data_IF_397217568467
#
_entry.id   IF_397217568467
#
_cell.length_a   1.000
_cell.length_b   1.000
_cell.length_c   1.000
_cell.angle_alpha   90.00
_cell.angle_beta   90.00
_cell.angle_gamma   90.00
#
_symmetry.space_group_name_H-M   'P 1'
#
loop_
_entity.id
_entity.type
_entity.pdbx_description
1 polymer ?
#
# COMPACT_ATOMS: atom_id res chain seq x y z
N UNK A 1 -1.87 -25.76 36.51
CA UNK A 1 -0.81 -25.16 36.97
C UNK A 1 0.56 -25.35 36.86
N UNK A 2 0.87 -26.89 37.39
CA UNK A 2 1.95 -27.24 36.93
C UNK A 2 3.45 -27.19 36.17
N UNK A 3 2.27 -27.11 34.86
CA UNK A 3 3.22 -26.26 33.71
C UNK A 3 3.87 -24.71 33.80
N UNK A 4 2.86 -24.19 34.44
CA UNK A 4 3.21 -22.93 34.23
C UNK A 4 4.52 -22.53 34.97
N UNK A 5 4.40 -23.30 36.66
CA UNK A 5 4.88 -22.91 37.58
C UNK A 5 6.77 -23.58 37.37
N UNK A 6 6.51 -24.51 35.59
CA UNK A 6 7.78 -25.37 35.49
C UNK A 6 8.40 -24.60 34.32
N UNK A 7 7.76 -23.76 33.59
CA UNK A 7 8.17 -23.22 32.08
C UNK A 7 9.43 -22.21 32.43
N UNK A 8 10.09 -22.68 31.82
CA UNK A 8 11.76 -21.91 32.02
C UNK A 8 11.20 -20.75 31.13
N UNK A 9 11.36 -19.64 31.52
CA UNK A 9 11.36 -18.15 30.70
C UNK A 9 12.73 -18.20 30.40
N UNK A 10 12.51 -18.41 28.88
CA UNK A 10 13.97 -17.75 28.11
C UNK A 10 14.46 -16.63 27.57
N UNK A 11 15.16 -16.15 28.93
CA UNK A 11 15.64 -14.68 29.05
C UNK A 11 17.04 -15.15 28.66
N UNK A 12 17.61 -16.21 28.62
CA UNK A 12 19.31 -16.52 28.35
C UNK A 12 19.36 -16.94 27.28
N UNK A 13 18.12 -17.23 26.10
CA UNK A 13 18.07 -17.58 24.85
C UNK A 13 18.16 -15.66 24.10
N UNK A 14 17.56 -14.69 24.77
CA UNK A 14 17.28 -13.50 24.25
C UNK A 14 18.24 -12.73 23.78
N UNK A 15 19.46 -13.26 25.17
CA UNK A 15 20.65 -12.61 25.45
C UNK A 15 22.38 -13.20 24.45
N UNK A 16 21.47 -14.61 23.96
CA UNK A 16 23.00 -15.34 22.86
C UNK A 16 22.43 -14.64 21.69
N UNK A 17 21.33 -14.29 21.46
CA UNK A 17 21.21 -13.65 20.20
C UNK A 17 21.38 -12.66 19.59
N UNK A 18 21.69 -12.30 18.37
CA UNK A 18 22.24 -10.83 17.86
C UNK A 18 21.65 -9.90 18.19
N UNK A 19 22.64 -8.34 18.56
CA UNK A 19 22.06 -7.27 19.02
C UNK A 19 21.14 -6.46 17.87
N UNK A 20 20.19 -6.29 18.57
CA UNK A 20 18.88 -5.17 18.11
C UNK A 20 18.61 -4.45 18.55
N UNK A 21 18.11 -3.48 17.89
CA UNK A 21 17.92 -2.11 18.85
C UNK A 21 17.30 -1.03 17.81
N UNK A 22 15.60 -1.22 17.99
CA UNK A 22 14.59 -0.27 17.06
C UNK A 22 14.87 0.60 17.90
N UNK A 23 14.71 2.00 17.00
CA UNK A 23 14.57 3.37 17.19
C UNK A 23 12.96 3.73 17.57
N UNK A 24 13.07 4.17 18.59
CA UNK A 24 11.62 4.27 18.86
C UNK A 24 11.53 6.34 19.11
N UNK A 25 12.93 6.36 19.31
CA UNK A 25 12.56 7.98 19.31
C UNK A 25 14.18 8.58 19.01
N UNK A 26 14.44 10.21 18.36
CA UNK A 26 15.78 10.53 18.35
C UNK A 26 15.49 11.88 19.83
N UNK A 27 16.10 11.63 20.17
CA UNK A 27 16.70 12.69 20.88
C UNK A 27 17.52 13.79 21.08
N UNK A 28 17.24 14.99 20.73
CA UNK A 28 18.23 15.90 20.60
C UNK A 28 17.78 17.37 21.16
N UNK A 29 18.10 17.50 22.24
CA UNK A 29 17.87 18.29 23.73
C UNK A 29 18.26 19.78 23.22
N UNK A 30 19.75 19.64 22.84
CA UNK A 30 20.81 20.70 22.31
C UNK A 30 21.53 20.36 21.00
N UNK A 31 22.51 21.27 20.59
CA UNK A 31 23.37 20.56 18.91
C UNK A 31 24.54 19.95 20.02
N UNK A 32 24.82 19.91 21.09
CA UNK A 32 25.64 18.93 21.44
C UNK A 32 24.96 17.27 21.97
N UNK A 33 24.11 17.24 21.84
CA UNK A 33 23.68 15.86 22.14
C UNK A 33 22.50 15.60 21.19
N UNK A 34 22.94 14.27 20.36
CA UNK A 34 21.61 13.08 19.91
C UNK A 34 21.77 11.88 19.99
N UNK A 35 20.87 11.84 20.57
CA UNK A 35 20.51 10.28 21.00
C UNK A 35 19.61 9.43 20.71
N UNK A 36 19.65 8.25 20.44
CA UNK A 36 18.90 7.36 19.90
C UNK A 36 18.04 6.59 20.91
N UNK A 37 16.91 6.81 21.23
CA UNK A 37 16.36 6.37 22.57
C UNK A 37 15.68 4.98 21.88
N UNK A 38 15.22 3.69 22.79
CA UNK A 38 14.46 2.18 22.06
C UNK A 38 14.99 1.16 23.41
N UNK A 39 14.57 0.45 23.14
CA UNK A 39 14.64 -0.66 24.17
C UNK A 39 15.86 -2.53 23.31
N UNK A 40 16.75 -2.57 23.88
CA UNK A 40 17.22 -3.74 23.42
C UNK A 40 16.40 -4.79 22.97
N UNK A 41 15.94 -5.38 22.39
CA UNK A 41 14.95 -6.76 21.73
C UNK A 41 15.88 -7.68 21.91
N UNK A 42 17.39 -7.84 21.67
CA UNK A 42 18.07 -8.95 22.03
C UNK A 42 19.44 -8.58 21.62
N UNK A 43 20.17 -9.64 22.35
CA UNK A 43 21.93 -9.72 22.59
C UNK A 43 22.46 -8.47 23.13
N UNK A 44 23.35 -7.67 23.53
CA UNK A 44 23.91 -6.72 24.20
C UNK A 44 24.78 -6.33 23.36
N UNK A 45 24.89 -4.68 23.79
CA UNK A 45 26.10 -3.72 23.03
C UNK A 45 26.96 -3.05 24.13
N UNK A 46 28.22 -3.15 23.88
CA UNK A 46 29.10 -1.92 24.80
C UNK A 46 29.35 -0.83 24.47
N UNK A 47 29.85 0.43 24.94
CA UNK A 47 30.43 1.44 24.57
C UNK A 47 31.78 0.86 23.98
N UNK A 48 32.17 1.75 22.59
CA UNK A 48 33.28 1.18 21.37
C UNK A 48 32.68 0.13 20.62
N UNK A 49 31.06 -0.63 20.52
CA UNK A 49 30.89 -1.49 19.96
C UNK A 49 30.58 -1.24 18.32
N UNK A 50 31.16 -1.67 17.33
CA UNK A 50 30.84 -1.10 15.62
C UNK A 50 29.24 -2.07 15.27
N UNK A 51 28.37 -0.70 15.16
CA UNK A 51 26.69 -0.86 14.79
C UNK A 51 26.23 -0.19 13.61
N UNK A 52 25.60 -1.21 12.43
CA UNK A 52 25.43 -1.07 11.24
C UNK A 52 23.54 -0.47 11.68
N UNK A 53 23.03 0.69 10.85
CA UNK A 53 22.07 1.22 10.74
C UNK A 53 20.98 1.04 9.95
N UNK A 54 19.93 0.35 9.68
CA UNK A 54 19.20 -0.65 8.81
C UNK A 54 18.03 -0.14 9.24
N UNK A 55 17.72 0.38 7.33
CA UNK A 55 18.03 0.07 6.13
C UNK A 55 18.74 0.60 5.52
N UNK A 56 19.14 1.70 6.22
CA UNK A 56 20.66 2.64 5.45
C UNK A 56 22.04 2.15 4.80
N UNK A 57 22.44 1.11 5.80
CA UNK A 57 23.73 0.26 5.67
C UNK A 57 24.95 0.89 6.35
N UNK A 58 24.89 1.89 6.87
CA UNK A 58 25.44 3.30 7.54
C UNK A 58 25.93 2.33 8.67
N UNK A 59 27.63 2.52 8.65
CA UNK A 59 27.51 2.09 9.91
C UNK A 59 28.40 3.47 10.93
N UNK A 60 28.73 2.91 12.57
CA UNK A 60 29.24 4.10 12.96
C UNK A 60 29.61 3.50 14.36
N UNK A 61 29.94 3.82 15.87
CA UNK A 61 30.83 3.26 17.05
C UNK A 61 29.70 3.70 17.80
N UNK A 62 29.18 3.23 19.27
CA UNK A 62 28.66 3.39 19.91
C UNK A 62 29.64 4.70 20.73
N UNK A 63 29.22 5.62 21.21
CA UNK A 63 29.43 6.49 21.68
C UNK A 63 29.33 6.04 23.45
N UNK A 64 28.47 6.17 23.58
CA UNK A 64 27.45 6.18 25.55
C UNK A 64 26.45 5.38 24.76
N UNK A 65 26.25 4.65 26.00
CA UNK A 65 24.72 4.48 26.61
C UNK A 65 23.83 4.83 27.97
N UNK A 66 23.73 5.75 27.42
CA UNK A 66 22.59 6.57 28.91
C UNK A 66 21.82 6.49 29.33
N UNK A 67 21.16 5.88 30.76
CA UNK A 67 20.30 5.58 31.26
C UNK A 67 19.81 6.84 32.46
N UNK A 68 18.36 6.77 32.68
CA UNK A 68 17.96 7.58 34.10
C UNK A 68 19.01 8.13 35.29
N UNK A 69 19.53 6.42 35.23
CA UNK A 69 20.55 6.43 36.55
C UNK A 69 21.80 6.94 36.05
N UNK A 70 22.52 7.01 34.84
CA UNK A 70 24.20 7.17 34.65
C UNK A 70 24.51 6.42 33.12
N UNK A 71 25.40 6.62 33.15
CA UNK A 71 26.04 5.88 31.83
C UNK A 71 26.27 4.51 32.35
N UNK A 72 25.89 3.78 31.11
CA UNK A 72 26.47 2.30 31.27
C UNK A 72 27.33 2.26 30.30
N UNK A 73 28.02 1.32 30.75
CA UNK A 73 29.38 0.20 30.13
C UNK A 73 28.87 -0.65 28.95
N UNK A 74 27.08 -1.44 29.46
CA UNK A 74 26.92 -2.53 28.31
C UNK A 74 25.51 -2.44 28.43
N UNK A 75 24.77 -2.63 27.65
CA UNK A 75 22.88 -2.58 27.69
C UNK A 75 23.06 -4.04 27.12
N UNK A 76 21.88 -4.60 27.61
CA UNK A 76 21.51 -6.01 27.69
C UNK A 76 20.02 -6.27 27.10
N UNK A 77 19.56 -7.05 26.23
CA UNK A 77 18.46 -7.39 26.14
C UNK A 77 17.54 -7.28 27.16
N UNK A 78 16.22 -6.72 27.07
CA UNK A 78 15.33 -6.17 27.86
C UNK A 78 15.23 -4.42 28.46
N UNK A 79 16.64 -4.21 27.95
CA UNK A 79 16.92 -2.95 28.98
C UNK A 79 16.65 -2.00 27.80
N UNK A 80 15.69 -0.53 28.12
CA UNK A 80 15.53 0.47 27.51
C UNK A 80 16.31 1.42 27.97
N UNK A 81 17.27 2.27 26.63
CA UNK A 81 18.54 3.48 27.05
C UNK A 81 18.20 4.20 25.48
N UNK A 82 19.54 5.32 25.74
CA UNK A 82 19.40 5.74 24.82
C UNK A 82 21.19 5.28 24.35
N UNK A 83 21.31 5.50 23.04
CA UNK A 83 22.32 4.88 22.37
C UNK A 83 22.97 6.25 21.67
N UNK A 84 24.18 6.56 21.73
CA UNK A 84 24.87 8.14 21.10
C UNK A 84 25.98 7.34 20.52
N UNK A 85 26.09 7.58 19.21
CA UNK A 85 27.05 7.84 18.23
C UNK A 85 28.21 8.71 17.93
N UNK A 86 29.34 7.64 17.40
CA UNK A 86 30.77 8.84 17.39
C UNK A 86 30.72 9.49 16.05
N UNK A 87 29.74 9.35 14.94
CA UNK A 87 29.70 10.02 14.17
C UNK A 87 28.34 10.48 13.67
N UNK A 88 28.34 11.50 12.92
CA UNK A 88 26.81 12.30 12.83
C UNK A 88 26.17 10.94 11.63
N UNK A 89 25.58 9.73 11.88
CA UNK A 89 24.94 9.34 10.76
C UNK A 89 23.52 9.65 10.98
N UNK A 90 22.95 9.51 9.99
CA UNK A 90 21.32 9.80 9.64
C UNK A 90 21.01 8.17 10.15
N UNK A 91 19.80 8.62 11.23
CA UNK A 91 19.44 7.63 12.05
C UNK A 91 17.96 8.34 12.28
N UNK A 92 16.61 7.36 11.90
CA UNK A 92 15.26 7.77 12.13
C UNK A 92 14.61 7.22 12.91
N UNK A 93 13.46 7.58 14.00
CA UNK A 93 12.61 6.45 14.36
C UNK A 93 11.87 5.32 13.29
N UNK A 94 12.39 4.26 13.87
CA UNK A 94 11.79 2.96 13.29
C UNK A 94 13.32 1.91 12.43
N UNK A 95 14.18 3.19 12.53
CA UNK A 95 15.42 2.56 12.13
C UNK A 95 16.06 1.50 12.51
N UNK A 96 16.83 0.19 12.75
CA UNK A 96 17.27 -0.43 13.59
C UNK A 96 19.15 -0.31 13.20
N UNK A 97 19.16 -0.42 14.84
CA UNK A 97 20.57 -0.79 15.42
C UNK A 97 20.85 -1.88 15.00
N UNK A 98 22.43 -2.59 14.84
CA UNK A 98 22.44 -4.22 14.71
C UNK A 98 23.82 -3.74 14.99
N UNK A 99 24.74 -5.25 15.27
CA UNK A 99 26.16 -5.29 15.23
C UNK A 99 26.25 -5.09 13.72
N UNK A 100 27.72 -4.48 13.55
CA UNK A 100 27.96 -4.16 12.06
C UNK A 100 28.23 -5.89 11.40
N UNK A 101 29.05 -6.89 12.12
CA UNK A 101 29.53 -7.97 11.96
C UNK A 101 27.86 -9.21 11.71
N UNK A 102 26.66 -8.73 12.54
CA UNK A 102 25.50 -9.34 11.85
C UNK A 102 24.51 -8.55 12.02
N UNK A 103 24.33 -8.11 10.75
CA UNK A 103 23.38 -6.79 11.29
C UNK A 103 21.71 -7.41 10.59
N UNK A 104 20.88 -7.05 11.16
CA UNK A 104 19.44 -7.21 10.38
C UNK A 104 19.36 -7.68 9.14
N UNK A 105 18.40 -8.17 8.53
CA UNK A 105 17.67 -8.40 7.20
C UNK A 105 17.22 -7.54 6.54
N UNK A 106 17.60 -7.04 5.62
CA UNK A 106 16.75 -6.06 5.06
C UNK A 106 15.62 -6.58 3.59
N UNK A 107 14.65 -6.08 3.57
CA UNK A 107 13.84 -6.66 2.21
C UNK A 107 12.26 -5.85 2.63
N UNK A 108 11.75 -5.95 1.12
CA UNK A 108 10.70 -5.25 1.13
C UNK A 108 9.52 -6.15 0.40
N UNK A 109 9.19 -7.61 0.90
CA UNK A 109 8.61 -8.53 0.23
C UNK A 109 9.01 -9.63 1.59
N UNK A 110 7.88 -10.59 1.88
CA UNK A 110 7.92 -11.34 2.48
C UNK A 110 6.74 -12.49 2.09
N UNK A 111 7.31 -13.60 2.55
CA UNK A 111 6.59 -14.71 3.17
C UNK A 111 6.30 -14.65 4.33
N UNK A 112 5.05 -14.76 4.95
CA UNK A 112 4.05 -14.51 6.22
C UNK A 112 3.14 -15.42 6.44
N UNK A 113 2.76 -16.10 7.92
CA UNK A 113 1.66 -16.30 8.12
C UNK A 113 0.37 -15.03 8.76
N UNK A 114 -0.31 -15.10 7.79
CA UNK A 114 -1.59 -13.64 8.38
C UNK A 114 -2.62 -14.45 9.22
N UNK A 115 -2.82 -13.75 10.17
CA UNK A 115 -4.07 -14.05 10.97
C UNK A 115 -5.34 -12.79 10.91
N UNK A 116 -5.96 -13.12 10.03
CA UNK A 116 -7.07 -12.29 10.07
C UNK A 116 -8.14 -11.91 10.99
N UNK A 117 -8.61 -10.68 11.28
CA UNK A 117 -9.39 -10.19 12.39
C UNK A 117 -10.40 -9.32 11.72
N UNK A 118 -10.64 -8.98 10.48
CA UNK A 118 -11.40 -7.75 10.40
C UNK A 118 -12.90 -8.62 9.95
N UNK A 119 -14.31 -8.06 9.54
CA UNK A 119 -15.31 -8.64 9.58
C UNK A 119 -15.01 -8.55 8.23
N UNK A 120 -14.42 -7.68 7.18
CA UNK A 120 -14.56 -7.35 5.36
C UNK A 120 -13.33 -8.67 5.31
N UNK A 121 -13.61 -9.40 4.49
CA UNK A 121 -12.48 -10.49 3.76
C UNK A 121 -11.44 -9.89 3.38
N UNK A 122 -9.98 -10.31 3.59
CA UNK A 122 -8.77 -9.87 2.75
C UNK A 122 -9.15 -9.99 1.58
N UNK A 123 -8.36 -8.96 0.65
CA UNK A 123 -8.76 -9.31 -0.99
C UNK A 123 -6.71 -9.01 -0.94
N UNK A 124 -6.28 -10.00 -1.69
CA UNK A 124 -5.50 -9.80 -2.51
C UNK A 124 -5.21 -8.19 -3.28
N UNK A 125 -4.54 -7.24 -3.40
CA UNK A 125 -3.83 -6.48 -4.02
C UNK A 125 -4.53 -5.09 -3.26
N UNK A 126 -4.93 -5.04 -2.29
CA UNK A 126 -5.71 -4.25 -1.34
C UNK A 126 -4.73 -3.35 -0.53
N UNK A 127 -4.35 -1.83 -0.39
CA UNK A 127 -3.35 -1.79 0.44
C UNK A 127 -3.76 -1.41 1.85
N UNK A 128 -2.91 -1.62 2.62
CA UNK A 128 -3.00 -1.83 4.18
C UNK A 128 -1.75 -0.50 4.43
N UNK A 129 -1.81 -0.30 6.07
CA UNK A 129 -0.60 0.06 6.77
C UNK A 129 -0.57 -0.79 7.67
N UNK A 130 0.66 -1.74 7.25
CA UNK A 130 1.97 -2.35 8.09
C UNK A 130 2.75 -1.72 8.78
N UNK A 131 2.86 -2.12 10.64
CA UNK A 131 3.18 -1.64 11.48
C UNK A 131 4.27 -2.71 12.29
N UNK A 132 5.30 -2.66 12.73
CA UNK A 132 6.52 -3.53 12.92
C UNK A 132 6.93 -2.02 13.57
N UNK A 133 7.01 -2.71 15.21
CA UNK A 133 7.73 -1.81 16.03
C UNK A 133 7.25 -0.64 16.19
N UNK A 134 8.50 0.57 16.01
CA UNK A 134 8.18 1.81 15.60
C UNK A 134 7.67 2.05 13.98
N UNK A 135 8.13 1.25 13.19
CA UNK A 135 7.51 1.27 11.68
C UNK A 135 6.31 1.67 11.10
N UNK A 136 6.28 2.20 10.36
CA UNK A 136 4.74 2.21 9.24
C UNK A 136 5.11 2.29 7.90
N UNK A 137 4.55 1.33 7.46
CA UNK A 137 4.90 1.33 5.53
C UNK A 137 3.81 0.81 5.02
N UNK A 138 3.67 1.29 4.04
CA UNK A 138 2.42 0.71 3.16
C UNK A 138 2.50 -0.81 2.71
N UNK A 139 1.68 -1.66 2.70
CA UNK A 139 1.83 -2.79 2.65
C UNK A 139 0.42 -3.40 1.74
N UNK A 140 0.73 -4.61 0.75
CA UNK A 140 -0.40 -5.14 -0.18
C UNK A 140 0.19 -6.94 0.18
N UNK A 141 -1.02 -7.23 0.71
CA UNK A 141 -0.93 -8.91 0.62
C UNK A 141 -1.21 -9.01 -1.15
N UNK A 142 -0.06 -9.22 -1.82
CA UNK A 142 0.31 -10.14 -3.47
C UNK A 142 -0.50 -10.83 -3.27
N UNK A 143 -0.52 -12.65 -3.09
CA UNK A 143 -0.85 -13.55 -3.26
C UNK A 143 -0.92 -14.33 -1.71
N UNK A 144 -2.37 -15.24 -1.91
CA UNK A 144 -2.58 -15.96 -0.45
C UNK A 144 -2.22 -17.62 -1.32
N UNK A 145 -1.35 -18.23 -0.32
CA UNK A 145 -1.02 -19.79 -0.90
C UNK A 145 -1.68 -20.37 -0.60
N UNK A 146 -2.08 -20.39 0.40
CA UNK A 146 -3.17 -21.17 1.62
C UNK A 146 -3.45 -20.90 2.04
N UNK A 147 -4.77 -21.21 2.84
CA UNK A 147 -5.24 -21.33 4.12
C UNK A 147 -5.54 -22.35 5.06
N UNK A 148 -5.18 -22.10 6.47
CA UNK A 148 -4.70 -23.10 7.44
C UNK A 148 -6.35 -23.52 7.89
N UNK A 149 -6.33 -24.77 7.88
CA UNK A 149 -7.76 -25.38 9.02
C UNK A 149 -7.55 -25.55 10.08
N UNK A 150 -7.82 -24.51 11.00
CA UNK A 150 -7.63 -25.01 12.61
C UNK A 150 -7.69 -25.59 13.07
N UNK A 151 -8.46 -26.48 13.00
CA UNK A 151 -8.94 -27.82 13.44
C UNK A 151 -7.96 -29.05 12.93
N UNK A 152 -8.14 -29.12 11.55
CA UNK A 152 -7.24 -30.35 10.87
C UNK A 152 -5.67 -30.11 10.43
N UNK A 153 -5.36 -28.58 10.30
CA UNK A 153 -3.36 -27.92 10.21
C UNK A 153 -3.73 -28.42 8.95
N UNK A 154 -4.80 -28.56 8.01
CA UNK A 154 -4.70 -28.75 6.78
C UNK A 154 -4.62 -27.72 5.67
N UNK A 155 -4.11 -27.50 4.62
CA UNK A 155 -3.66 -26.23 3.60
C UNK A 155 -4.91 -26.59 2.83
N UNK A 156 -6.07 -25.55 2.90
CA UNK A 156 -7.00 -25.15 1.64
C UNK A 156 -6.14 -24.33 0.91
N UNK A 157 -6.88 -24.18 -0.19
CA UNK A 157 -6.05 -23.06 -1.51
C UNK A 157 -7.65 -22.12 -1.52
N UNK A 158 -7.53 -20.87 -0.84
CA UNK A 158 -7.71 -19.72 -1.08
C UNK A 158 -7.64 -18.35 -1.77
N UNK A 159 -8.50 -17.99 -1.74
CA UNK A 159 -8.51 -16.25 -2.72
C UNK A 159 -8.66 -15.42 -2.24
N UNK A 160 -9.29 -15.29 -1.11
CA UNK A 160 -9.53 -14.41 0.21
C UNK A 160 -9.13 -15.06 1.56
N UNK A 161 -9.26 -14.35 2.83
CA UNK A 161 -9.13 -14.69 4.47
C UNK A 161 -9.96 -14.14 5.18
N UNK A 162 -11.39 -14.57 5.36
CA UNK A 162 -12.27 -14.31 5.96
C UNK A 162 -11.95 -14.23 7.67
N UNK A 163 -13.16 -13.72 8.35
CA UNK A 163 -12.75 -13.02 9.26
C UNK A 163 -12.00 -14.62 10.44
N UNK A 164 -11.00 -14.05 11.60
CA UNK A 164 -10.31 -15.45 12.14
C UNK A 164 -9.93 -16.37 10.73
N UNK A 165 -9.65 -16.25 9.30
CA UNK A 165 -8.91 -17.34 8.89
C UNK A 165 -7.49 -17.02 9.47
N UNK A 166 -6.24 -18.50 9.41
CA UNK A 166 -4.56 -18.07 9.44
C UNK A 166 -4.93 -18.41 7.42
N UNK A 167 -3.94 -18.02 7.45
CA UNK A 167 -3.16 -18.21 5.74
C UNK A 167 -1.56 -17.77 5.71
N UNK A 168 -0.94 -18.34 4.57
CA UNK A 168 0.34 -18.10 4.28
C UNK A 168 0.02 -17.23 3.14
N UNK A 169 0.87 -16.29 3.20
CA UNK A 169 0.95 -14.93 2.42
C UNK A 169 1.99 -14.93 1.86
N UNK A 170 1.69 -13.72 1.04
CA UNK A 170 3.35 -12.94 0.32
C UNK A 170 2.82 -11.70 0.38
N UNK A 171 3.17 -10.66 1.01
CA UNK A 171 3.17 -8.99 1.42
C UNK A 171 4.36 -8.49 0.16
N UNK A 172 3.81 -7.40 -0.48
CA UNK A 172 4.98 -6.41 -0.65
C UNK A 172 4.52 -5.41 -0.05
N UNK A 173 5.87 -4.34 0.56
CA UNK A 173 5.99 -3.24 1.06
C UNK A 173 6.38 -2.11 -0.11
N UNK A 174 6.00 -0.70 0.09
CA UNK A 174 6.52 0.31 -0.53
C UNK A 174 8.09 0.58 -0.93
N UNK A 175 8.35 0.37 0.74
CA UNK A 175 9.46 0.24 1.19
C UNK A 175 10.20 -0.54 1.79
N UNK A 176 11.78 -0.95 2.19
CA UNK A 176 12.42 -1.98 2.82
C UNK A 176 12.61 -1.24 4.01
N UNK A 177 12.13 -2.66 4.90
CA UNK A 177 12.05 -2.28 6.42
C UNK A 177 13.49 -3.49 6.63
N UNK A 178 13.97 -3.40 8.16
CA UNK A 178 14.80 -4.35 8.66
C UNK A 178 13.87 -5.35 9.68
N UNK A 179 14.18 -6.13 9.55
CA UNK A 179 13.92 -7.42 10.28
C UNK A 179 14.78 -8.74 10.52
N UNK A 180 14.09 -9.45 11.29
CA UNK A 180 14.47 -10.49 11.65
C UNK A 180 13.12 -11.61 11.52
N UNK A 181 13.43 -13.31 11.08
CA UNK A 181 12.38 -14.19 11.24
C UNK A 181 11.40 -14.14 12.21
N UNK A 182 10.36 -14.52 12.68
CA UNK A 182 9.22 -14.18 13.31
C UNK A 182 10.11 -15.75 14.86
N UNK A 183 10.47 -16.69 13.97
CA UNK A 183 11.12 -17.97 14.76
C UNK A 183 12.36 -17.40 15.79
N UNK A 184 13.07 -16.29 15.01
CA UNK A 184 14.65 -16.34 15.34
C UNK A 184 14.49 -14.94 16.16
N UNK A 185 13.31 -13.73 16.07
CA UNK A 185 12.89 -12.91 17.05
C UNK A 185 11.42 -12.18 16.75
N UNK A 186 10.84 -12.66 17.89
CA UNK A 186 9.27 -12.02 18.01
C UNK A 186 9.00 -10.91 17.58
N UNK A 187 9.86 -9.79 18.28
CA UNK A 187 9.99 -8.28 17.95
C UNK A 187 10.02 -8.10 16.93
N UNK A 188 10.76 -8.13 16.48
CA UNK A 188 11.42 -8.20 14.94
C UNK A 188 10.88 -8.87 13.74
N UNK A 189 10.11 -10.31 13.72
CA UNK A 189 9.26 -10.57 12.69
C UNK A 189 7.98 -10.74 12.78
N UNK A 190 7.09 -9.74 14.09
CA UNK A 190 5.77 -10.05 14.22
C UNK A 190 5.42 -8.23 13.69
N UNK A 191 3.78 -8.37 12.96
CA UNK A 191 3.83 -7.20 12.78
C UNK A 191 2.21 -6.89 12.59
N UNK A 192 1.60 -5.60 12.83
CA UNK A 192 0.02 -6.16 12.44
C UNK A 192 -0.23 -4.85 11.02
N UNK A 193 -1.16 -5.35 10.48
CA UNK A 193 -1.70 -4.51 9.57
C UNK A 193 -3.25 -4.01 9.99
N UNK A 194 -3.21 -2.39 9.53
CA UNK A 194 -4.02 -1.17 10.12
C UNK A 194 -4.77 -1.15 8.62
N UNK A 195 -6.22 -1.30 8.99
CA UNK A 195 -6.82 -0.43 7.49
C UNK A 195 -6.65 0.67 7.82
N UNK A 196 -7.18 1.51 6.20
CA UNK A 196 -6.40 2.95 5.99
C UNK A 196 -7.50 3.59 6.18
N UNK A 197 -8.67 3.45 6.24
CA UNK A 197 -10.03 4.03 6.44
C UNK A 197 -10.65 4.10 7.54
N UNK A 198 -10.49 2.98 8.25
CA UNK A 198 -10.73 3.27 9.70
C UNK A 198 -9.87 2.93 10.59
N UNK A 199 -8.44 2.53 10.41
CA UNK A 199 -7.20 3.23 11.56
C UNK A 199 -7.48 2.06 12.40
N UNK A 200 -8.56 0.93 11.92
CA UNK A 200 -8.45 -0.22 12.86
C UNK A 200 -7.75 -1.39 12.49
N UNK A 201 -7.06 -2.46 13.89
CA UNK A 201 -6.06 -3.30 13.21
C UNK A 201 -7.04 -4.40 12.25
N UNK A 202 -6.35 -4.72 11.04
CA UNK A 202 -7.27 -5.58 10.12
C UNK A 202 -6.97 -6.53 10.08
N UNK A 203 -5.15 -7.09 10.67
CA UNK A 203 -4.74 -8.64 11.29
C UNK A 203 -3.17 -8.08 11.71
N UNK A 204 -3.10 -9.96 12.39
CA UNK A 204 -1.60 -9.11 12.50
C UNK A 204 -0.80 -10.65 11.92
N UNK A 205 0.69 -10.37 11.48
CA UNK A 205 1.42 -11.27 10.68
C UNK A 205 2.68 -11.99 10.98
N UNK A 206 3.13 -12.62 11.27
CA UNK A 206 4.52 -13.36 11.59
C UNK A 206 5.17 -13.77 10.22
N UNK A 207 6.62 -12.95 10.05
CA UNK A 207 7.47 -13.14 8.64
C UNK A 207 8.02 -14.45 8.87
N UNK A 208 8.03 -14.94 7.99
CA UNK A 208 9.08 -16.17 7.63
C UNK A 208 10.47 -16.30 7.30
N UNK A 209 10.64 -15.06 6.37
CA UNK A 209 11.53 -15.11 5.66
C UNK A 209 11.23 -14.46 4.22
N UNK A 210 12.59 -13.46 4.30
CA UNK A 210 11.89 -12.48 2.48
C UNK A 210 12.36 -13.27 1.70
N UNK A 211 11.67 -12.93 0.78
CA UNK A 211 10.88 -13.27 -0.65
C UNK A 211 12.21 -12.25 -1.52
N UNK A 212 13.09 -13.53 -2.08
CA UNK A 212 14.23 -12.72 -2.23
C UNK A 212 13.63 -12.47 -4.36
N UNK A 213 13.71 -11.16 -4.29
CA UNK A 213 13.73 -10.59 -5.57
C UNK A 213 15.35 -10.88 -6.15
N UNK A 214 15.55 -10.95 -7.16
CA UNK A 214 16.58 -10.36 -8.16
C UNK A 214 17.35 -9.53 -7.41
N UNK A 215 18.17 -9.30 -6.51
CA UNK A 215 19.31 -8.35 -6.20
C UNK A 215 19.15 -7.47 -7.50
N UNK A 216 19.05 -7.08 -8.73
CA UNK A 216 19.45 -6.66 -9.98
C UNK A 216 18.05 -5.80 -10.87
N UNK A 217 17.35 -5.49 -9.54
CA UNK A 217 16.24 -4.42 -10.17
C UNK A 217 16.73 -3.04 -9.41
N UNK A 218 17.28 -2.43 -10.09
CA UNK A 218 17.83 -1.55 -9.53
C UNK A 218 16.93 -0.20 -10.82
N UNK A 219 16.02 1.04 -10.22
CA UNK A 219 15.11 1.73 -10.66
C UNK A 219 16.66 2.76 -11.92
N UNK A 220 16.55 2.40 -13.13
CA UNK A 220 17.33 3.04 -13.85
C UNK A 220 17.34 4.46 -13.76
N UNK A 221 17.84 5.50 -13.39
CA UNK A 221 17.97 6.88 -14.10
C UNK A 221 18.00 7.38 -15.55
N UNK A 222 16.81 7.73 -15.70
CA UNK A 222 16.49 8.17 -17.13
C UNK A 222 16.62 10.14 -17.53
N UNK A 223 17.58 9.77 -18.67
CA UNK A 223 17.83 11.15 -18.63
C UNK A 223 16.52 12.05 -19.20
N UNK A 224 15.46 11.45 -19.79
CA UNK A 224 14.29 11.83 -20.15
C UNK A 224 13.54 11.57 -19.34
N UNK A 225 13.21 12.47 -18.48
CA UNK A 225 12.18 12.63 -17.35
C UNK A 225 10.37 12.94 -18.24
N UNK A 226 9.87 13.13 -16.65
CA UNK A 226 8.10 13.28 -17.25
C UNK A 226 8.16 14.40 -17.52
N UNK A 227 9.19 15.58 -17.01
CA UNK A 227 8.83 17.16 -17.42
C UNK A 227 9.06 17.37 -18.94
N UNK A 228 10.52 16.77 -19.31
CA UNK A 228 10.98 16.95 -20.69
C UNK A 228 9.33 16.44 -21.54
N UNK A 229 9.28 15.20 -21.27
CA UNK A 229 8.01 14.88 -22.63
C UNK A 229 7.04 15.53 -22.35
N UNK A 230 6.54 16.30 -21.19
CA UNK A 230 5.17 17.33 -20.67
C UNK A 230 5.67 18.51 -21.32
N UNK A 231 6.54 18.91 -21.73
CA UNK A 231 7.20 19.88 -22.32
C UNK A 231 6.95 19.98 -24.05
N UNK A 232 7.32 18.88 -24.62
CA UNK A 232 7.35 19.02 -25.65
C UNK A 232 5.69 18.73 -26.28
N UNK A 233 4.84 18.22 -25.73
CA UNK A 233 3.31 18.01 -25.72
C UNK A 233 2.68 19.36 -25.35
N UNK A 234 3.55 20.56 -24.42
CA UNK A 234 2.49 21.92 -24.23
C UNK A 234 1.44 21.38 -23.37
N UNK A 235 1.42 20.75 -22.44
CA UNK A 235 0.41 20.00 -21.60
C UNK A 235 0.91 19.72 -19.79
N UNK A 236 0.27 19.76 -19.22
CA UNK A 236 0.58 19.09 -17.47
C UNK A 236 -0.24 18.26 -18.03
N UNK A 237 0.22 16.47 -17.72
CA UNK A 237 -0.37 15.09 -17.60
C UNK A 237 -0.96 15.17 -16.38
N UNK A 238 -2.25 14.47 -16.53
CA UNK A 238 -2.73 14.13 -15.21
C UNK A 238 -4.00 12.68 -15.62
N UNK A 239 -4.52 12.27 -14.74
CA UNK A 239 -5.45 11.19 -15.09
C UNK A 239 -6.60 11.94 -14.34
N UNK A 240 -7.73 11.93 -15.14
CA UNK A 240 -9.00 12.24 -15.34
C UNK A 240 -9.71 10.90 -14.69
N UNK A 241 -10.08 10.26 -13.59
CA UNK A 241 -10.31 9.08 -12.97
C UNK A 241 -12.18 9.60 -13.10
N UNK A 242 -12.62 8.70 -13.62
CA UNK A 242 -14.36 8.56 -13.88
C UNK A 242 -14.82 7.19 -13.40
N UNK A 243 -15.82 7.94 -12.04
CA UNK A 243 -15.77 6.64 -11.11
C UNK A 243 -17.84 6.54 -11.00
N UNK A 244 -18.01 5.43 -10.66
CA UNK A 244 -20.13 5.51 -10.96
C UNK A 244 -20.49 4.34 -11.03
N UNK A 245 -21.57 3.95 -10.99
CA UNK A 245 -22.40 3.10 -11.56
C UNK A 245 -22.16 2.34 -13.38
N UNK A 246 -22.48 1.55 -13.47
CA UNK A 246 -22.64 0.58 -14.91
C UNK A 246 -24.19 1.60 -15.48
N UNK A 247 -23.92 1.75 -16.49
CA UNK A 247 -25.04 2.47 -16.96
C UNK A 247 -25.07 4.33 -17.17
N UNK A 248 -24.22 4.60 -15.81
CA UNK A 248 -24.37 5.97 -15.32
C UNK A 248 -23.61 7.15 -16.46
N UNK A 249 -22.73 6.46 -17.79
CA UNK A 249 -22.64 7.29 -18.74
C UNK A 249 -21.35 7.85 -18.66
N UNK A 250 -20.18 7.08 -17.87
CA UNK A 250 -18.91 7.25 -17.61
C UNK A 250 -18.06 7.30 -19.37
N UNK A 251 -18.53 6.23 -19.72
CA UNK A 251 -18.20 6.01 -21.28
C UNK A 251 -17.79 6.74 -22.55
N UNK A 252 -19.61 6.96 -22.31
CA UNK A 252 -20.03 8.66 -22.85
C UNK A 252 -18.89 9.82 -23.02
N UNK A 253 -19.30 10.27 -21.49
CA UNK A 253 -18.64 11.10 -21.33
C UNK A 253 -16.80 11.33 -21.39
N UNK A 254 -16.35 10.34 -21.19
CA UNK A 254 -15.09 9.94 -21.66
C UNK A 254 -14.66 10.07 -22.80
N UNK A 255 -15.53 9.30 -23.78
CA UNK A 255 -15.32 9.58 -25.09
C UNK A 255 -15.83 11.03 -25.67
N UNK A 256 -16.31 12.01 -25.60
CA UNK A 256 -16.28 13.06 -25.56
C UNK A 256 -15.62 14.12 -25.24
N UNK A 257 -15.25 14.09 -23.89
CA UNK A 257 -14.25 14.30 -23.23
C UNK A 257 -13.01 14.48 -24.27
N UNK A 258 -12.55 12.77 -24.96
CA UNK A 258 -11.27 13.11 -25.21
C UNK A 258 -11.16 13.56 -26.44
N UNK A 259 -12.20 13.60 -27.36
CA UNK A 259 -12.84 14.08 -28.87
C UNK A 259 -12.79 15.66 -28.76
N UNK A 260 -12.92 16.27 -27.64
CA UNK A 260 -12.59 17.52 -27.37
C UNK A 260 -11.30 18.43 -27.05
N UNK A 261 -10.49 17.57 -25.98
CA UNK A 261 -9.34 17.21 -26.21
C UNK A 261 -8.24 16.93 -27.59
N UNK A 262 -8.16 16.21 -27.86
CA UNK A 262 -7.75 16.11 -29.35
C UNK A 262 -7.79 17.06 -30.16
N UNK A 263 -9.25 17.69 -30.13
CA UNK A 263 -9.59 18.43 -31.01
C UNK A 263 -8.75 20.04 -30.76
N UNK A 264 -8.22 20.11 -29.31
CA UNK A 264 -7.70 21.34 -29.38
C UNK A 264 -6.11 21.23 -28.96
N UNK A 265 -5.84 19.87 -29.46
CA UNK A 265 -4.32 19.67 -29.59
C UNK A 265 -3.52 18.87 -28.67
N UNK A 266 -4.46 18.39 -27.95
CA UNK A 266 -4.01 17.56 -26.87
C UNK A 266 -3.59 16.07 -26.20
N UNK A 267 -2.92 15.77 -26.24
CA UNK A 267 -1.84 14.59 -26.46
C UNK A 267 -2.71 13.40 -25.36
N UNK A 268 -3.92 12.97 -25.56
CA UNK A 268 -4.59 11.59 -24.66
C UNK A 268 -4.66 10.25 -24.52
N UNK A 269 -4.92 9.60 -23.43
CA UNK A 269 -5.10 8.17 -23.93
C UNK A 269 -6.91 8.16 -22.92
N UNK A 270 -7.89 7.28 -23.68
CA UNK A 270 -8.71 6.58 -23.19
C UNK A 270 -8.49 4.97 -22.55
N UNK A 271 -8.66 5.22 -21.33
CA UNK A 271 -8.70 3.49 -20.31
C UNK A 271 -10.06 3.33 -20.24
N UNK A 272 -10.75 2.45 -21.25
CA UNK A 272 -12.12 2.27 -20.90
C UNK A 272 -12.34 0.91 -20.54
N UNK A 273 -13.23 0.27 -19.42
CA UNK A 273 -13.40 -0.74 -18.89
C UNK A 273 -13.47 -1.81 -19.94
N UNK A 274 -14.36 -1.72 -20.42
CA UNK A 274 -14.77 -3.12 -21.77
C UNK A 274 -13.78 -3.20 -22.71
N UNK A 275 -12.98 -2.03 -23.19
CA UNK A 275 -11.80 -2.32 -23.47
C UNK A 275 -10.50 -3.19 -23.40
N UNK A 276 -9.96 -2.37 -21.61
CA UNK A 276 -9.32 -3.22 -21.58
C UNK A 276 -9.13 -4.96 -20.79
N UNK A 277 -10.57 -5.13 -20.79
CA UNK A 277 -10.93 -6.09 -20.57
C UNK A 277 -10.73 -7.59 -22.09
N UNK A 278 -10.66 -6.68 -23.21
CA UNK A 278 -10.46 -7.66 -24.16
C UNK A 278 -8.77 -8.07 -24.24
N UNK A 279 -8.11 -7.32 -23.60
CA UNK A 279 -6.79 -7.27 -23.42
C UNK A 279 -6.03 -7.64 -22.13
N UNK A 280 -5.52 -6.41 -21.59
CA UNK A 280 -4.62 -6.19 -20.39
C UNK A 280 -5.50 -7.40 -19.32
N UNK A 281 -6.44 -7.27 -19.20
CA UNK A 281 -7.16 -7.70 -17.83
C UNK A 281 -8.00 -8.90 -18.29
N UNK A 282 -7.77 -9.04 -19.55
CA UNK A 282 -8.80 -10.40 -20.17
C UNK A 282 -8.61 -11.94 -18.88
N UNK A 283 -8.00 -11.78 -18.40
CA UNK A 283 -7.58 -13.39 -17.32
C UNK A 283 -8.33 -12.78 -16.20
N UNK A 284 -9.15 -11.77 -15.61
CA UNK A 284 -9.55 -11.32 -14.44
C UNK A 284 -11.28 -11.34 -14.87
N UNK A 285 -12.21 -11.97 -13.64
CA UNK A 285 -13.29 -12.02 -13.75
C UNK A 285 -14.26 -10.96 -13.11
N UNK A 286 -15.10 -11.12 -12.37
CA UNK A 286 -16.23 -9.94 -11.47
C UNK A 286 -16.12 -10.19 -9.99
N UNK A 287 -15.12 -11.07 -9.69
CA UNK A 287 -15.50 -11.45 -7.79
C UNK A 287 -14.23 -10.04 -7.84
N UNK A 288 -14.85 -9.69 -6.36
CA UNK A 288 -14.19 -8.18 -5.75
C UNK A 288 -12.56 -8.48 -5.83
N UNK A 289 -12.13 -9.85 -5.66
CA UNK A 289 -10.92 -10.07 -5.73
C UNK A 289 -10.28 -9.31 -6.80
N UNK A 290 -10.98 -9.79 -8.33
CA UNK A 290 -10.71 -9.51 -9.65
C UNK A 290 -10.73 -8.08 -9.61
N UNK A 291 -11.86 -7.13 -9.19
CA UNK A 291 -12.36 -5.99 -9.18
C UNK A 291 -10.81 -5.15 -8.63
N UNK A 292 -10.18 -5.19 -7.66
CA UNK A 292 -9.29 -4.79 -7.26
C UNK A 292 -8.16 -5.04 -7.77
N UNK A 293 -7.78 -6.02 -8.07
CA UNK A 293 -6.55 -6.39 -9.44
C UNK A 293 -6.80 -5.51 -10.47
N UNK A 294 -8.10 -5.81 -11.12
CA UNK A 294 -8.39 -4.82 -12.37
C UNK A 294 -7.72 -3.40 -12.02
N UNK A 295 -8.29 -2.22 -10.97
CA UNK A 295 -8.07 -1.47 -10.81
C UNK A 295 -6.86 -1.17 -10.56
N UNK A 296 -5.94 -2.04 -9.86
CA UNK A 296 -4.35 -1.79 -9.34
C UNK A 296 -3.76 -2.10 -10.63
N UNK A 297 -3.71 -2.48 -12.03
CA UNK A 297 -3.14 -2.55 -13.47
C UNK A 297 -3.39 -1.48 -13.77
N UNK A 298 -4.81 -0.99 -13.70
CA UNK A 298 -4.88 0.34 -14.34
C UNK A 298 -4.35 1.53 -13.95
N UNK A 299 -4.37 1.56 -12.78
CA UNK A 299 -3.44 2.47 -11.87
C UNK A 299 -1.92 2.57 -12.39
N UNK A 300 -1.36 1.65 -12.14
CA UNK A 300 0.16 1.26 -12.50
C UNK A 300 -0.15 1.74 -14.16
N UNK A 301 -0.79 1.47 -15.01
CA UNK A 301 -1.16 1.98 -16.33
C UNK A 301 -1.33 3.45 -16.76
N UNK A 302 -1.92 3.75 -15.82
CA UNK A 302 -2.19 5.22 -15.83
C UNK A 302 -0.67 6.02 -15.35
N UNK A 303 -0.16 5.37 -14.50
CA UNK A 303 0.97 5.82 -13.70
C UNK A 303 1.81 6.27 -15.34
N UNK A 304 2.19 4.81 -15.59
CA UNK A 304 3.10 5.51 -16.61
C UNK A 304 2.81 5.91 -18.11
N UNK A 305 1.09 6.07 -18.13
CA UNK A 305 0.75 6.98 -19.43
C UNK A 305 0.92 8.35 -18.86
N UNK A 306 0.36 8.89 -17.39
CA UNK A 306 1.32 9.82 -16.97
C UNK A 306 2.69 10.70 -17.18
N UNK A 307 3.09 9.55 -17.08
CA UNK A 307 4.62 9.89 -16.74
C UNK A 307 5.26 10.04 -18.48
N UNK A 308 4.89 9.47 -19.33
CA UNK A 308 4.73 9.79 -20.62
C UNK A 308 4.58 11.10 -21.30
N UNK A 309 3.44 11.79 -20.36
CA UNK A 309 3.11 13.31 -20.48
C UNK A 309 1.99 13.36 -21.22
N UNK A 310 1.22 12.19 -20.88
CA UNK A 310 -0.81 11.88 -21.62
C UNK A 310 -1.21 12.32 -21.18
N UNK A 311 -2.54 13.18 -21.21
CA UNK A 311 -3.78 13.28 -20.38
C UNK A 311 -4.57 11.87 -20.45
N UNK A 312 -4.68 11.34 -19.54
CA UNK A 312 -5.54 9.96 -19.27
C UNK A 312 -6.65 10.20 -18.29
N UNK A 313 -7.94 9.52 -19.25
CA UNK A 313 -8.97 9.10 -19.07
C UNK A 313 -9.35 8.23 -18.83
N UNK A 314 -9.52 7.94 -17.58
CA UNK A 314 -10.16 6.28 -17.53
C UNK A 314 -11.70 6.43 -17.26
N UNK A 315 -12.74 5.05 -17.72
CA UNK A 315 -13.48 5.23 -17.20
C UNK A 315 -14.12 4.14 -16.76
N UNK A 316 -14.27 4.03 -15.71
CA UNK A 316 -14.42 2.27 -14.74
C UNK A 316 -15.31 2.65 -13.27
N UNK A 317 -16.38 1.48 -13.20
CA UNK A 317 -16.76 1.51 -12.17
C UNK A 317 -16.30 1.49 -11.04
N UNK A 318 -14.99 1.03 -10.80
CA UNK A 318 -13.89 1.10 -9.57
C UNK A 318 -14.91 1.69 -7.94
N UNK A 319 -15.47 0.73 -7.75
CA UNK A 319 -16.47 0.47 -6.29
C UNK A 319 -15.57 0.66 -5.18
N UNK A 320 -14.58 0.65 -4.91
CA UNK A 320 -14.23 0.71 -3.26
C UNK A 320 -13.53 2.20 -3.65
N UNK A 321 -13.47 2.80 -2.75
CA UNK A 321 -12.41 3.80 -1.64
C UNK A 321 -11.13 3.54 -1.84
N UNK A 322 -10.65 1.80 -1.55
CA UNK A 322 -9.81 1.66 -0.92
C UNK A 322 -8.61 1.74 -2.06
N UNK A 323 -9.23 1.27 -3.44
CA UNK A 323 -8.46 1.31 -4.49
C UNK A 323 -8.43 2.60 -5.20
N UNK A 324 -9.19 3.20 -5.52
CA UNK A 324 -9.07 4.57 -5.86
C UNK A 324 -8.36 5.89 -5.05
N UNK A 325 -8.46 5.90 -4.00
CA UNK A 325 -7.02 6.07 -2.79
C UNK A 325 -5.98 5.69 -3.36
N UNK A 326 -5.46 4.16 -3.41
CA UNK A 326 -4.81 3.74 -3.98
C UNK A 326 -3.81 4.09 -5.06
N UNK A 327 -4.88 4.15 -6.11
CA UNK A 327 -4.79 5.02 -7.86
C UNK A 327 -4.18 5.94 -7.74
N UNK A 328 -5.04 7.09 -6.56
CA UNK A 328 -4.41 8.35 -6.26
C UNK A 328 -2.64 8.66 -5.84
N UNK A 329 -2.36 7.94 -4.85
CA UNK A 329 -1.45 7.12 -4.00
C UNK A 329 -0.32 7.31 -5.42
N UNK A 330 -0.45 6.59 -6.19
CA UNK A 330 0.40 6.47 -7.31
C UNK A 330 1.04 7.30 -8.16
N UNK A 331 0.37 8.96 -7.62
CA UNK A 331 0.22 10.08 -8.69
C UNK A 331 1.06 11.04 -7.98
N UNK A 332 1.12 12.41 -8.36
CA UNK A 332 1.95 13.58 -7.57
C UNK A 332 0.97 14.06 -7.39
N UNK A 333 0.80 14.97 -6.58
CA UNK A 333 -0.43 15.98 -6.11
C UNK A 333 -0.80 16.68 -7.78
N UNK A 334 -2.00 16.90 -7.51
CA UNK A 334 -2.26 18.05 -8.38
C UNK A 334 -2.63 16.39 -10.05
N UNK A 335 -1.84 15.72 -9.91
CA UNK A 335 -1.81 14.90 -11.10
C UNK A 335 -3.15 13.74 -11.18
N UNK A 336 -3.79 13.48 -10.09
CA UNK A 336 -5.26 12.53 -10.20
C UNK A 336 -6.54 13.48 -9.51
N UNK A 337 -7.28 13.47 -10.69
CA UNK A 337 -8.73 14.45 -10.67
C UNK A 337 -10.05 13.10 -10.72
N UNK A 338 -10.43 13.10 -9.13
CA UNK A 338 -11.07 11.95 -9.58
C UNK A 338 -12.63 12.73 -9.51
N UNK A 339 -13.74 12.25 -10.94
CA UNK A 339 -14.88 12.60 -11.16
C UNK A 339 -15.99 11.69 -10.63
N UNK A 340 -16.53 11.55 -9.41
CA UNK A 340 -17.86 10.74 -9.66
C UNK A 340 -18.93 11.24 -10.50
N UNK A 341 -19.34 10.03 -10.99
CA UNK A 341 -20.27 10.56 -12.51
C UNK A 341 -21.61 9.97 -11.32
N UNK A 342 -22.25 10.36 -10.71
CA UNK A 342 -23.47 10.02 -9.67
C UNK A 342 -24.81 10.16 -10.54
N UNK A 343 -25.56 8.92 -10.16
CA UNK A 343 -26.66 8.40 -11.11
C UNK A 343 -27.20 7.48 -10.40
N UNK A 344 -28.64 8.08 -9.94
CA UNK A 344 -29.37 7.20 -8.96
C UNK A 344 -29.47 5.81 -9.84
N UNK A 345 -29.33 4.63 -8.47
CA UNK A 345 -30.11 3.45 -9.08
C UNK A 345 -30.47 3.18 -10.22
N UNK A 346 -31.32 3.41 -9.94
CA UNK A 346 -32.76 3.49 -10.63
C UNK A 346 -32.99 3.56 -12.03
N UNK A 347 -31.97 4.61 -12.56
CA UNK A 347 -32.07 5.41 -13.19
C UNK A 347 -30.77 4.90 -14.23
N UNK A 348 -30.16 4.16 -13.38
CA UNK A 348 -28.78 3.70 -13.87
C UNK A 348 -29.58 2.23 -14.70
N UNK A 349 -30.13 1.90 -14.27
CA UNK A 349 -30.99 0.24 -14.29
C UNK A 349 -32.41 0.60 -15.35
N UNK A 350 -32.46 1.88 -15.32
CA UNK A 350 -33.45 2.13 -16.45
C UNK A 350 -33.07 2.32 -17.73
N UNK A 351 -31.72 2.46 -17.76
CA UNK A 351 -30.50 2.96 -18.67
C UNK A 351 -30.57 1.95 -19.78
N UNK A 352 -29.90 1.07 -18.80
CA UNK A 352 -29.87 -0.54 -18.80
C UNK A 352 -28.87 -0.69 -20.36
N UNK A 353 -28.14 -0.36 -21.02
CA UNK A 353 -27.49 -0.12 -22.30
C UNK A 353 -27.14 -1.48 -22.84
N UNK A 354 -26.76 -2.00 -21.85
CA UNK A 354 -26.11 -3.46 -21.61
C UNK A 354 -26.68 -4.94 -21.46
N UNK A 355 -28.06 -4.57 -20.86
CA UNK A 355 -28.66 -5.56 -20.53
C UNK A 355 -28.10 -6.57 -19.29
N UNK A 356 -27.51 -5.65 -18.66
CA UNK A 356 -26.62 -6.22 -17.44
C UNK A 356 -27.66 -6.51 -16.04
N UNK A 357 -28.25 -5.05 -15.48
CA UNK A 357 -29.12 -4.93 -15.07
C UNK A 357 -30.28 -6.27 -14.70
N UNK A 358 -30.80 -6.19 -15.99
CA UNK A 358 -31.69 -7.10 -16.02
C UNK A 358 -31.38 -8.71 -15.98
N UNK A 359 -30.21 -8.91 -16.52
CA UNK A 359 -29.60 -10.93 -16.19
C UNK A 359 -29.52 -10.34 -14.65
N UNK A 360 -28.86 -9.16 -13.94
CA UNK A 360 -28.50 -9.22 -12.39
C UNK A 360 -29.77 -9.63 -11.43
N UNK A 361 -30.78 -9.03 -11.94
CA UNK A 361 -32.32 -9.15 -11.28
C UNK A 361 -32.62 -10.54 -11.46
N UNK A 362 -32.38 -11.06 -12.35
CA UNK A 362 -32.82 -13.04 -12.58
C UNK A 362 -32.13 -13.70 -12.48
N UNK A 363 -30.71 -13.14 -11.33
CA UNK A 363 -30.07 -14.11 -10.88
C UNK A 363 -28.77 -14.68 -11.92
N UNK A 364 -28.76 -14.60 -13.46
CA UNK A 364 -27.64 -14.88 -14.48
C UNK A 364 -26.27 -14.34 -14.03
N UNK A 365 -26.40 -12.99 -13.74
CA UNK A 365 -25.24 -12.72 -13.47
C UNK A 365 -24.75 -12.07 -12.10
N UNK A 366 -23.75 -12.77 -11.54
CA UNK A 366 -23.46 -12.40 -9.98
C UNK A 366 -22.64 -11.40 -10.04
N UNK A 367 -22.48 -10.49 -8.23
CA UNK A 367 -21.10 -10.07 -8.22
C UNK A 367 -21.53 -8.44 -8.82
N UNK A 368 -22.58 -8.25 -9.34
CA UNK A 368 -23.26 -7.08 -10.05
C UNK A 368 -22.92 -5.71 -8.72
N UNK A 369 -22.26 -4.53 -8.98
CA UNK A 369 -22.29 -3.09 -8.37
C UNK A 369 -23.44 -2.48 -8.84
N UNK A 370 -24.38 -2.66 -7.38
CA UNK A 370 -25.51 -2.20 -6.98
C UNK A 370 -27.09 -2.57 -6.95
N UNK A 371 -26.13 -4.11 -6.88
CA UNK A 371 -27.71 -5.57 -6.91
C UNK A 371 -26.86 -6.42 -5.59
N UNK A 372 -25.94 -6.71 -5.57
CA UNK A 372 -25.47 -8.11 -5.04
C UNK A 372 -23.96 -7.47 -4.64
N UNK A 373 -23.43 -6.67 -5.28
CA UNK A 373 -22.20 -6.01 -4.85
C UNK A 373 -21.73 -4.37 -4.86
N UNK A 374 -21.25 -4.16 -3.45
CA UNK A 374 -21.91 -2.81 -2.66
C UNK A 374 -20.87 -1.45 -3.60
N UNK A 375 -21.19 -0.42 -4.06
CA UNK A 375 -20.46 0.74 -4.62
C UNK A 375 -20.32 1.74 -3.46
N UNK A 376 -18.70 1.79 -3.29
CA UNK A 376 -18.82 3.22 -2.12
C UNK A 376 -18.20 4.38 -3.05
N UNK A 377 -19.30 5.23 -3.07
CA UNK A 377 -19.26 6.59 -3.02
C UNK A 377 -18.17 7.61 -2.72
N UNK A 378 -17.53 8.36 -3.73
CA UNK A 378 -16.44 9.00 -3.38
C UNK A 378 -16.29 10.10 -2.06
N UNK A 379 -15.76 10.81 -1.48
CA UNK A 379 -15.76 11.63 0.09
C UNK A 379 -15.51 12.95 -0.53
N UNK A 380 -14.70 13.02 -1.21
CA UNK A 380 -13.96 14.39 -2.08
C UNK A 380 -13.56 14.37 -3.41
N UNK A 381 -14.72 13.95 -4.16
CA UNK A 381 -14.31 13.96 -5.39
C UNK A 381 -13.82 15.26 -5.91
N UNK A 382 -12.67 15.97 -6.76
CA UNK A 382 -12.71 16.90 -7.14
C UNK A 382 -13.78 17.71 -8.05
N UNK A 383 -14.89 16.64 -8.66
CA UNK A 383 -15.59 17.04 -9.26
C UNK A 383 -17.01 15.84 -9.24
N UNK A 384 -17.83 16.48 -9.28
CA UNK A 384 -19.43 15.63 -9.19
C UNK A 384 -20.19 15.75 -9.89
N UNK A 385 -20.98 14.68 -11.54
CA UNK A 385 -21.91 15.20 -12.14
C UNK A 385 -22.75 14.47 -12.08
N UNK A 386 -23.64 14.90 -11.83
CA UNK A 386 -25.57 14.44 -11.69
C UNK A 386 -25.94 13.88 -13.12
N UNK A 387 -26.20 13.15 -13.78
CA UNK A 387 -26.50 13.02 -15.21
C UNK A 387 -27.82 12.89 -15.26
N UNK A 388 -28.51 12.92 -14.60
CA UNK A 388 -29.93 12.87 -14.19
C UNK A 388 -30.44 14.63 -14.73
N UNK A 389 -29.29 15.68 -14.55
CA UNK A 389 -29.59 16.93 -15.02
C UNK A 389 -28.85 17.74 -16.19
N UNK A 390 -27.93 16.77 -16.43
CA UNK A 390 -27.01 17.35 -17.52
C UNK A 390 -27.05 16.24 -18.30
N UNK A 391 -26.66 17.47 -19.94
CA UNK A 391 -26.47 16.17 -20.71
C UNK A 391 -24.43 15.31 -20.80
N UNK A 392 -24.59 14.26 -21.56
CA UNK A 392 -23.31 13.77 -21.47
C UNK A 392 -22.16 15.25 -22.32
N UNK A 393 -22.35 16.16 -23.21
CA UNK A 393 -21.65 17.30 -24.08
C UNK A 393 -21.85 17.99 -23.02
N UNK A 394 -22.62 18.27 -21.89
CA UNK A 394 -22.07 19.07 -20.97
C UNK A 394 -21.50 19.02 -19.61
N UNK A 395 -21.39 17.92 -19.10
CA UNK A 395 -20.74 17.08 -18.72
C UNK A 395 -19.09 17.17 -19.12
N UNK A 396 -18.96 16.73 -20.21
CA UNK A 396 -17.73 16.80 -20.70
C UNK A 396 -17.14 18.34 -21.19
N UNK A 397 -17.69 19.17 -21.10
CA UNK A 397 -17.28 20.48 -21.25
C UNK A 397 -17.33 21.21 -19.52
N UNK A 398 -18.04 20.40 -18.03
CA UNK A 398 -17.50 20.97 -17.24
C UNK A 398 -16.11 20.45 -17.14
N UNK A 399 -16.38 19.16 -17.07
CA UNK A 399 -14.38 18.77 -16.90
C UNK A 399 -13.40 19.45 -17.57
N UNK A 400 -13.69 19.83 -18.90
CA UNK A 400 -12.98 20.78 -19.54
C UNK A 400 -12.59 21.93 -19.31
N UNK A 401 -13.54 22.38 -18.48
CA UNK A 401 -13.40 23.94 -17.79
C UNK A 401 -12.79 23.68 -16.29
N UNK A 402 -13.03 22.59 -15.78
CA UNK A 402 -11.92 22.03 -13.90
C UNK A 402 -10.70 21.91 -15.12
N UNK A 403 -10.16 21.40 -15.74
CA UNK A 403 -8.75 21.14 -16.21
C UNK A 403 -8.05 22.42 -16.65
N UNK A 404 -8.85 23.70 -17.13
CA UNK A 404 -8.04 24.89 -17.83
C UNK A 404 -8.43 25.71 -16.16
N UNK A 405 -9.22 25.70 -15.43
CA UNK A 405 -9.11 26.20 -14.11
C UNK A 405 -7.68 25.84 -13.21
N UNK A 406 -7.56 24.52 -13.53
CA UNK A 406 -6.47 23.52 -12.63
C UNK A 406 -5.37 24.09 -13.54
N UNK A 407 -5.07 24.97 -14.74
CA UNK A 407 -4.23 24.89 -15.77
C UNK A 407 -3.16 23.35 -16.24
N UNK A 408 -4.38 22.37 -16.57
CA UNK A 408 -3.76 21.70 -16.98
C UNK A 408 -3.86 21.64 -18.74
N UNK A 409 -4.92 22.24 -18.86
CA UNK A 409 -5.19 22.51 -20.59
C UNK A 409 -5.01 23.98 -20.72
#
# INVERSE_FOLDING_TARGET
>A
MGYMETVEVDEAWQLQQPFRFPVQWVNRPNLDFRGFAGTVVSGSVGRGSRIRVQPSGRESTVARIVTADGDLDEAVAGQAVTLTLSDEVDVSRGDVLSMAQSPAEVADQFEVTLIWMHDEPLLPGRPYLLKMGAQIVSASVTDIKYQVNVNTLEHTAARKLELNAIGVCNIALDRPVAFDPYCDNREMGGFILIDRMGNHTAGAGLIHFALRRSHNIHRQPLDVDKEARSRIKGQKPCVIWLTGLSGAGKSTIANLLEKHLIGQGHHTYLLDGDNIRHGLNRDLGFTDADRVENIRRIAEVARLMVDAGLIVVTAFISPFRAERAMARALMNEDEFIEVHVDTPLAVAEQRDPKGLYGKARRGELKNFTGIDSPYEPPQSPELVLNTTSISAEDAARTILQLLKDRSVI
#
